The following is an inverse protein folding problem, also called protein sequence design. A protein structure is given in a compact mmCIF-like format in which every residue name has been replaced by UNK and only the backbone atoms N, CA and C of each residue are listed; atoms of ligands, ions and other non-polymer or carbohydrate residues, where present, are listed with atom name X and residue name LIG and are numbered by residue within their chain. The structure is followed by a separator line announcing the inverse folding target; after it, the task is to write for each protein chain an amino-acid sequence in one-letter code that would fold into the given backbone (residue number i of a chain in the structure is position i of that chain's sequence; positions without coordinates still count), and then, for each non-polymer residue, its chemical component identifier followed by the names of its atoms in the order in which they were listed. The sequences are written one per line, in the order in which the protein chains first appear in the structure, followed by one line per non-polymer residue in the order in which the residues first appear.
data_IF_750612218973
#
_entry.id   IF_750612218973
#
_cell.length_a   1.000
_cell.length_b   1.000
_cell.length_c   1.000
_cell.angle_alpha   90.00
_cell.angle_beta   90.00
_cell.angle_gamma   90.00
#
_symmetry.space_group_name_H-M   'P 1'
#
loop_
_entity.id
_entity.type
_entity.pdbx_description
1 polymer ?
#
# COMPACT_ATOMS: atom_id res chain seq x y z
N UNK A 1 24.57 56.17 21.40
CA UNK A 1 23.63 54.52 21.11
C UNK A 1 23.16 54.82 19.75
N UNK A 2 23.28 53.62 18.81
CA UNK A 2 23.20 53.77 17.45
C UNK A 2 21.42 53.25 17.64
N UNK A 3 20.60 54.09 16.69
CA UNK A 3 19.38 53.91 16.99
C UNK A 3 18.73 52.33 15.98
N UNK A 4 19.94 52.22 14.93
CA UNK A 4 19.36 51.00 13.90
C UNK A 4 19.34 49.70 14.92
N UNK A 5 19.78 49.74 16.13
CA UNK A 5 20.51 48.73 17.09
C UNK A 5 18.93 48.58 18.19
N UNK A 6 18.09 49.54 18.61
CA UNK A 6 17.12 50.04 18.99
C UNK A 6 15.64 49.33 17.86
N UNK A 7 15.72 49.97 16.69
CA UNK A 7 14.73 48.83 15.89
C UNK A 7 14.71 48.02 15.98
N UNK A 8 15.25 47.31 15.47
CA UNK A 8 16.13 45.93 15.56
C UNK A 8 15.82 44.97 16.54
N UNK A 9 15.66 45.23 17.96
CA UNK A 9 15.07 44.66 18.95
C UNK A 9 13.74 45.00 19.37
N UNK A 10 13.26 45.97 19.12
CA UNK A 10 11.86 46.38 19.16
C UNK A 10 11.42 45.10 18.07
N UNK A 11 11.58 45.24 16.39
CA UNK A 11 11.10 44.32 16.26
C UNK A 11 10.80 42.68 16.40
N UNK A 12 12.14 41.92 16.72
CA UNK A 12 12.23 40.74 17.04
C UNK A 12 11.34 40.49 18.89
N UNK A 13 11.29 41.55 19.58
CA UNK A 13 10.66 41.58 20.94
C UNK A 13 9.21 41.23 20.16
N UNK A 14 8.42 42.37 19.13
CA UNK A 14 6.94 42.08 18.38
C UNK A 14 6.86 40.86 17.90
N UNK A 15 7.76 40.19 17.49
CA UNK A 15 7.99 38.91 16.46
C UNK A 15 7.68 37.91 17.50
N UNK A 16 7.94 37.87 18.63
CA UNK A 16 7.98 36.97 19.68
C UNK A 16 6.76 36.81 20.57
N UNK A 17 6.48 38.18 20.68
CA UNK A 17 4.93 38.63 21.29
C UNK A 17 3.81 38.04 20.29
N UNK A 18 3.78 38.30 19.16
CA UNK A 18 3.35 37.61 17.99
C UNK A 18 2.85 36.26 17.79
N UNK A 19 3.86 35.62 17.93
CA UNK A 19 4.40 34.02 17.85
C UNK A 19 3.53 33.19 19.44
N UNK A 20 3.67 33.64 20.70
CA UNK A 20 3.34 33.83 21.95
C UNK A 20 1.74 33.67 22.09
N UNK A 21 0.82 34.79 21.17
CA UNK A 21 -0.07 34.99 21.31
C UNK A 21 -0.75 33.61 20.51
N UNK A 22 -0.50 33.46 19.16
CA UNK A 22 -0.80 32.42 18.39
C UNK A 22 -0.98 31.18 19.09
N UNK A 23 -0.01 30.60 19.99
CA UNK A 23 0.45 29.65 20.93
C UNK A 23 -0.63 29.50 21.58
N UNK A 24 -0.98 30.42 22.38
CA UNK A 24 -1.87 30.40 23.28
C UNK A 24 -3.41 30.45 23.25
N UNK A 25 -3.92 31.05 21.74
CA UNK A 25 -5.13 30.57 21.06
C UNK A 25 -5.47 29.80 20.55
N UNK A 26 -4.48 28.64 19.97
CA UNK A 26 -4.56 27.46 19.54
C UNK A 26 -5.18 26.35 20.43
N UNK A 27 -4.38 27.06 21.62
CA UNK A 27 -4.84 25.46 22.87
C UNK A 27 -6.14 25.99 23.54
N UNK A 28 -6.97 27.06 23.78
CA UNK A 28 -8.18 27.06 24.43
C UNK A 28 -9.25 26.75 23.54
N UNK A 29 -9.52 25.96 22.28
CA UNK A 29 -10.29 25.61 21.45
C UNK A 29 -10.62 23.89 21.64
N UNK A 30 -10.15 23.24 22.66
CA UNK A 30 -10.33 22.08 22.88
C UNK A 30 -11.43 20.82 24.34
N UNK A 31 -11.63 22.29 25.02
CA UNK A 31 -12.12 21.65 26.26
C UNK A 31 -13.75 22.82 26.01
N UNK A 32 -14.69 21.95 25.75
CA UNK A 32 -16.38 22.31 25.81
C UNK A 32 -17.29 21.30 25.15
N UNK A 33 -18.65 20.66 25.79
CA UNK A 33 -18.98 19.60 25.98
C UNK A 33 -18.99 17.73 25.73
N UNK A 34 -19.91 16.77 26.61
CA UNK A 34 -20.85 17.15 27.14
C UNK A 34 -21.00 16.22 27.94
N UNK A 35 -21.18 16.32 29.27
CA UNK A 35 -21.92 15.76 30.16
C UNK A 35 -23.33 16.18 30.71
N UNK A 36 -23.96 15.78 31.42
CA UNK A 36 -25.23 15.72 31.63
C UNK A 36 -26.57 15.30 31.10
N UNK A 37 -27.42 14.31 30.72
CA UNK A 37 -28.50 13.94 31.60
C UNK A 37 -29.62 13.00 30.98
N UNK A 38 -29.19 11.17 32.28
CA UNK A 38 -30.32 10.93 33.22
C UNK A 38 -31.54 11.33 32.55
N UNK A 39 -32.48 10.06 32.58
CA UNK A 39 -32.67 8.93 33.39
C UNK A 39 -34.24 8.51 32.53
N UNK A 40 -34.68 7.31 32.71
CA UNK A 40 -35.71 6.02 33.50
C UNK A 40 -35.61 5.35 32.33
N UNK A 41 -35.56 3.50 32.88
CA UNK A 41 -35.77 3.01 33.77
C UNK A 41 -36.80 1.87 33.29
N UNK A 42 -37.01 0.87 33.36
CA UNK A 42 -37.45 -0.47 34.10
C UNK A 42 -38.14 -0.92 32.49
N UNK A 43 -37.23 -2.33 32.08
CA UNK A 43 -38.64 -3.53 32.55
C UNK A 43 -37.32 -4.87 32.15
N UNK A 44 -37.97 -5.84 32.81
CA UNK A 44 -36.80 -7.14 33.56
C UNK A 44 -36.94 -8.43 32.33
N UNK A 45 -35.87 -9.33 33.01
CA UNK A 45 -36.06 -10.49 32.62
C UNK A 45 -35.39 -10.96 31.27
N UNK A 46 -34.22 -11.51 31.17
CA UNK A 46 -34.33 -13.04 31.42
C UNK A 46 -33.02 -12.99 31.64
N UNK A 47 -32.49 -14.12 32.78
CA UNK A 47 -31.12 -14.87 32.06
C UNK A 47 -31.21 -16.40 31.57
N UNK A 48 -30.42 -16.38 30.47
CA UNK A 48 -29.73 -17.63 30.19
C UNK A 48 -28.16 -17.52 30.06
N UNK A 49 -27.86 -18.50 30.87
CA UNK A 49 -26.64 -18.86 31.61
C UNK A 49 -25.84 -19.34 30.17
N UNK A 50 -25.63 -19.31 29.14
CA UNK A 50 -24.93 -20.26 28.35
C UNK A 50 -23.69 -20.25 28.47
N UNK A 51 -23.00 -21.47 28.88
CA UNK A 51 -22.59 -21.94 28.79
C UNK A 51 -21.62 -21.99 27.15
N UNK A 52 -20.24 -21.37 27.41
CA UNK A 52 -19.06 -21.71 26.16
C UNK A 52 -18.02 -22.28 26.42
N UNK A 53 -18.32 -23.49 25.72
CA UNK A 53 -16.92 -24.81 25.66
C UNK A 53 -15.75 -23.98 24.94
N UNK A 54 -14.88 -24.39 25.46
CA UNK A 54 -13.51 -23.93 24.84
C UNK A 54 -13.57 -24.84 23.63
N UNK A 55 -13.95 -23.85 22.78
CA UNK A 55 -13.70 -24.34 20.90
C UNK A 55 -12.22 -24.26 20.56
N UNK A 56 -12.31 -25.75 19.85
CA UNK A 56 -10.74 -25.92 19.49
C UNK A 56 -10.53 -25.21 18.24
N UNK A 57 -9.39 -24.43 18.46
CA UNK A 57 -9.03 -23.90 17.24
C UNK A 57 -9.14 -24.97 16.35
N UNK A 58 -9.20 -24.69 15.07
CA UNK A 58 -9.13 -25.13 13.85
C UNK A 58 -7.66 -25.30 13.44
N UNK A 59 -7.77 -26.45 13.43
CA UNK A 59 -6.04 -26.59 12.78
C UNK A 59 -5.59 -25.84 11.86
N UNK A 60 -4.99 -24.46 11.39
CA UNK A 60 -4.25 -24.21 10.18
C UNK A 60 -3.42 -25.33 9.61
N UNK A 61 -4.36 -25.81 8.35
CA UNK A 61 -3.47 -26.68 7.91
C UNK A 61 -2.40 -26.01 7.01
N UNK A 62 -1.03 -26.77 7.73
CA UNK A 62 0.09 -26.15 6.95
C UNK A 62 0.04 -26.83 5.23
N UNK A 63 -0.45 -25.39 4.54
CA UNK A 63 -0.12 -25.50 3.45
C UNK A 63 1.26 -26.32 3.04
N UNK A 64 1.03 -27.18 2.48
CA UNK A 64 2.09 -28.24 1.62
C UNK A 64 2.87 -26.99 1.03
N UNK A 65 4.49 -27.18 1.97
CA UNK A 65 4.96 -26.39 0.19
C UNK A 65 5.17 -27.59 -0.44
N UNK A 66 4.18 -27.52 -1.41
CA UNK A 66 4.47 -27.86 -2.70
C UNK A 66 5.90 -27.55 -3.52
N UNK A 67 6.83 -28.66 -3.41
CA UNK A 67 8.03 -27.84 -4.25
C UNK A 67 7.59 -27.62 -5.32
N UNK A 68 7.28 -26.49 -6.00
CA UNK A 68 7.61 -26.47 -7.03
C UNK A 68 9.04 -26.64 -7.59
N UNK A 69 9.20 -27.28 -8.69
CA UNK A 69 10.29 -27.11 -9.65
C UNK A 69 9.26 -26.36 -10.91
N UNK A 70 10.16 -24.77 -10.69
CA UNK A 70 10.21 -23.69 -11.46
C UNK A 70 10.49 -25.00 -12.63
N UNK A 71 9.64 -24.77 -14.03
CA UNK A 71 10.24 -25.86 -15.31
C UNK A 71 11.04 -24.54 -15.75
N UNK A 72 12.03 -25.36 -14.95
CA UNK A 72 13.71 -25.31 -15.68
C UNK A 72 14.05 -25.51 -17.08
N UNK A 73 13.05 -25.97 -17.75
CA UNK A 73 12.79 -26.06 -19.50
C UNK A 73 13.22 -25.22 -20.48
N UNK A 74 13.45 -23.52 -19.34
CA UNK A 74 13.96 -22.93 -20.40
C UNK A 74 15.25 -22.66 -20.18
N UNK A 75 15.85 -23.19 -18.86
CA UNK A 75 17.38 -22.74 -18.91
C UNK A 75 18.47 -24.35 -19.82
N UNK A 76 19.14 -23.83 -20.66
CA UNK A 76 19.80 -24.77 -21.64
C UNK A 76 19.01 -25.37 -22.72
N UNK A 77 18.33 -24.51 -23.67
CA UNK A 77 18.76 -25.16 -24.92
C UNK A 77 20.31 -23.91 -25.58
N UNK A 78 21.49 -24.32 -25.05
CA UNK A 78 22.06 -24.09 -25.71
C UNK A 78 22.63 -24.98 -26.94
N UNK A 79 23.04 -24.02 -28.36
CA UNK A 79 23.38 -24.99 -29.10
C UNK A 79 24.78 -25.48 -29.38
N UNK A 80 24.77 -26.56 -29.54
CA UNK A 80 26.47 -26.86 -29.06
C UNK A 80 27.28 -26.38 -30.21
N UNK A 81 26.33 -25.87 -31.77
CA UNK A 81 26.80 -25.55 -32.71
C UNK A 81 27.92 -24.26 -32.56
N UNK A 82 27.21 -23.27 -32.27
CA UNK A 82 27.78 -22.18 -32.13
C UNK A 82 28.24 -21.12 -31.23
N UNK A 83 28.49 -21.98 -29.95
CA UNK A 83 29.65 -21.20 -28.99
C UNK A 83 29.79 -19.73 -28.97
N UNK A 84 28.49 -19.02 -29.56
CA UNK A 84 28.32 -17.40 -29.09
C UNK A 84 27.57 -17.64 -27.82
N UNK A 85 27.89 -16.89 -26.61
CA UNK A 85 26.76 -16.76 -25.39
C UNK A 85 25.76 -16.28 -26.08
N UNK A 86 25.31 -17.27 -26.19
CA UNK A 86 23.09 -16.77 -26.13
C UNK A 86 22.60 -16.09 -25.35
N UNK A 87 23.28 -14.40 -25.31
CA UNK A 87 22.67 -13.31 -24.82
C UNK A 87 21.36 -12.95 -25.69
N UNK A 88 20.41 -14.69 -26.95
CA UNK A 88 19.43 -14.12 -27.56
C UNK A 88 18.53 -15.33 -26.37
N UNK A 89 18.19 -14.55 -25.74
CA UNK A 89 16.63 -14.95 -25.16
C UNK A 89 16.03 -14.34 -25.85
N UNK A 90 15.62 -14.42 -26.95
CA UNK A 90 14.04 -13.99 -27.67
C UNK A 90 13.23 -13.09 -26.60
N UNK A 91 13.49 -11.88 -26.65
CA UNK A 91 12.62 -11.02 -25.82
C UNK A 91 11.19 -11.76 -25.71
N UNK A 92 10.37 -11.96 -26.72
CA UNK A 92 9.26 -12.61 -26.51
C UNK A 92 8.87 -13.52 -26.04
N UNK A 93 10.06 -14.79 -25.69
CA UNK A 93 10.01 -15.58 -24.58
C UNK A 93 10.16 -15.83 -23.69
N UNK A 94 10.11 -14.80 -22.82
CA UNK A 94 10.85 -14.27 -21.04
C UNK A 94 9.31 -14.40 -20.84
N UNK A 95 9.79 -15.50 -19.46
CA UNK A 95 8.52 -15.52 -18.84
C UNK A 95 7.68 -14.16 -18.37
N UNK A 96 6.16 -14.25 -18.81
CA UNK A 96 5.28 -13.03 -18.04
C UNK A 96 4.13 -13.46 -18.06
N UNK A 97 3.48 -13.16 -16.84
CA UNK A 97 2.11 -13.26 -16.87
C UNK A 97 1.51 -12.18 -15.77
N UNK A 98 0.08 -12.46 -16.06
CA UNK A 98 -1.11 -11.59 -15.20
C UNK A 98 -1.68 -12.20 -13.75
N UNK A 99 -1.73 -12.15 -12.77
CA UNK A 99 -2.68 -12.07 -11.70
C UNK A 99 -3.84 -10.84 -11.81
N UNK A 100 -5.12 -11.50 -11.94
CA UNK A 100 -6.04 -11.03 -12.06
C UNK A 100 -7.11 -11.12 -10.74
N UNK A 101 -7.71 -9.52 -10.12
CA UNK A 101 -8.90 -10.12 -9.49
C UNK A 101 -9.70 -9.18 -9.49
N UNK A 102 -10.95 -9.55 -9.40
CA UNK A 102 -12.25 -9.12 -10.07
C UNK A 102 -13.00 -8.69 -8.97
N UNK A 103 -13.78 -7.64 -8.13
CA UNK A 103 -13.87 -7.21 -7.14
C UNK A 103 -15.67 -6.92 -7.24
N UNK A 104 -16.10 -7.04 -8.70
CA UNK A 104 -17.37 -6.59 -8.88
C UNK A 104 -18.24 -7.73 -8.86
N UNK A 105 -19.63 -7.66 -8.65
CA UNK A 105 -20.82 -8.54 -7.93
C UNK A 105 -20.44 -9.96 -7.26
N UNK A 106 -19.37 -9.10 -5.61
CA UNK A 106 -19.17 -10.49 -4.86
C UNK A 106 -20.21 -10.17 -4.34
N UNK A 107 -20.67 -11.57 -3.60
CA UNK A 107 -21.50 -11.57 -2.13
C UNK A 107 -20.79 -11.34 -0.90
N UNK A 108 -19.42 -11.43 -0.95
CA UNK A 108 -18.32 -11.00 0.06
C UNK A 108 -17.06 -10.64 -0.26
N UNK A 109 -16.04 -10.57 1.03
CA UNK A 109 -14.47 -10.01 0.29
C UNK A 109 -13.73 -11.16 0.10
N UNK A 110 -12.80 -11.31 -0.71
CA UNK A 110 -12.11 -12.67 -1.21
C UNK A 110 -11.50 -12.88 0.28
N UNK A 111 -11.09 -14.23 0.44
CA UNK A 111 -10.74 -14.36 1.74
C UNK A 111 -9.33 -13.77 1.56
N UNK A 112 -9.02 -14.10 2.92
CA UNK A 112 -7.38 -13.10 3.38
C UNK A 112 -7.46 -11.38 3.60
N UNK A 113 -7.84 -10.85 3.03
CA UNK A 113 -7.87 -9.84 2.77
C UNK A 113 -8.12 -8.98 4.11
N UNK A 114 -7.54 -7.84 4.48
CA UNK A 114 -7.64 -7.07 5.70
C UNK A 114 -8.25 -5.90 5.32
N UNK A 115 -9.19 -5.50 5.95
CA UNK A 115 -10.00 -4.03 4.90
C UNK A 115 -10.13 -3.49 6.82
N UNK A 116 -10.48 -1.95 6.41
CA UNK A 116 -10.11 -1.01 7.59
C UNK A 116 -10.94 -0.14 6.11
N UNK A 117 -12.40 0.46 7.69
CA UNK A 117 -13.20 1.29 6.71
C UNK A 117 -13.30 1.99 5.46
N UNK A 118 -13.26 0.12 4.99
CA UNK A 118 -14.16 0.15 3.73
C UNK A 118 -14.93 -0.95 3.73
N UNK A 119 -15.81 -1.18 2.77
CA UNK A 119 -17.10 -1.64 2.17
C UNK A 119 -16.90 -2.54 0.69
N UNK A 120 -17.64 -3.42 0.73
CA UNK A 120 -17.75 -4.12 -0.48
C UNK A 120 -18.61 -3.89 -1.32
N UNK A 121 -19.67 -3.20 -2.47
CA UNK A 121 -20.39 -2.84 -3.37
C UNK A 121 -20.51 -3.81 -4.79
N UNK A 122 -21.67 -3.70 -4.92
CA UNK A 122 -21.77 -4.55 -6.51
C UNK A 122 -20.70 -3.99 -7.72
N UNK A 123 -19.84 -2.99 -7.30
CA UNK A 123 -19.22 -2.18 -8.19
C UNK A 123 -17.61 -2.41 -7.75
N UNK A 124 -17.09 -3.11 -6.61
CA UNK A 124 -16.27 -2.83 -6.05
C UNK A 124 -15.80 -2.38 -4.15
N UNK A 125 -14.52 -2.56 -3.80
CA UNK A 125 -14.56 -2.23 -2.86
C UNK A 125 -14.40 -0.24 -3.00
N UNK A 126 -15.10 0.11 -1.85
CA UNK A 126 -15.50 1.83 -1.38
C UNK A 126 -15.49 1.74 -0.22
N UNK A 127 -15.37 3.42 0.01
CA UNK A 127 -15.79 3.86 1.30
C UNK A 127 -16.97 3.68 1.64
N UNK A 128 -17.58 3.44 3.79
CA UNK A 128 -18.98 3.84 3.66
C UNK A 128 -19.38 5.13 3.46
N UNK A 129 -20.89 4.56 3.10
CA UNK A 129 -21.35 6.68 3.13
C UNK A 129 -21.00 7.27 4.18
N UNK A 130 -20.94 8.87 4.57
CA UNK A 130 -20.67 9.51 5.80
C UNK A 130 -21.67 9.21 6.35
N UNK A 131 -21.81 9.45 7.81
CA UNK A 131 -22.52 9.64 8.84
C UNK A 131 -23.68 11.00 8.03
N UNK A 132 -25.01 11.48 8.91
CA UNK A 132 -25.68 12.55 8.28
C UNK A 132 -24.97 13.68 9.00
N UNK A 133 -24.51 14.71 7.74
CA UNK A 133 -24.19 16.17 8.65
C UNK A 133 -22.03 15.91 8.60
N UNK A 134 -22.28 14.74 8.08
CA UNK A 134 -20.25 14.62 8.00
C UNK A 134 -19.92 14.55 6.55
N UNK A 135 -20.44 14.86 5.47
CA UNK A 135 -20.35 14.25 4.27
C UNK A 135 -19.13 15.16 3.52
N UNK A 136 -18.64 16.41 4.09
CA UNK A 136 -17.74 17.37 3.76
C UNK A 136 -16.29 16.79 4.46
N UNK A 137 -16.26 15.86 5.62
CA UNK A 137 -15.37 15.47 6.73
C UNK A 137 -14.53 14.65 5.82
N UNK A 138 -12.55 14.44 6.01
CA UNK A 138 -12.22 13.40 5.31
C UNK A 138 -12.55 11.83 5.70
N UNK A 139 -12.63 10.83 4.75
CA UNK A 139 -12.79 9.93 4.94
C UNK A 139 -11.53 9.08 4.37
N UNK A 140 -10.82 8.00 4.87
CA UNK A 140 -9.82 6.97 4.24
C UNK A 140 -9.99 4.89 4.54
N UNK A 141 -10.13 4.43 3.40
CA UNK A 141 -10.06 3.17 3.78
C UNK A 141 -8.38 2.33 3.35
N UNK A 142 -8.89 1.07 4.15
CA UNK A 142 -7.61 0.71 3.31
C UNK A 142 -8.31 -0.74 3.16
N UNK A 143 -7.24 -1.24 1.91
CA UNK A 143 -7.35 -2.70 1.72
C UNK A 143 -6.28 -3.50 1.12
N UNK A 144 -5.83 -4.02 1.82
CA UNK A 144 -4.90 -4.88 2.18
C UNK A 144 -5.06 -6.27 1.25
N UNK A 145 -4.25 -7.03 0.69
CA UNK A 145 -4.13 -7.92 -0.22
C UNK A 145 -3.89 -9.00 0.70
N UNK A 146 -4.44 -10.58 1.06
CA UNK A 146 -3.28 -11.43 1.48
C UNK A 146 -1.73 -11.41 0.83
N UNK A 147 -0.97 -12.35 1.12
CA UNK A 147 0.24 -12.63 -0.12
C UNK A 147 -0.58 -13.55 -0.74
N UNK A 148 0.47 -13.23 -2.53
CA UNK A 148 0.07 -13.69 -3.26
C UNK A 148 1.09 -14.20 -3.71
N UNK A 149 1.52 -15.69 -4.51
CA UNK A 149 2.73 -16.49 -4.84
C UNK A 149 2.31 -16.10 -6.75
N UNK A 150 3.77 -15.55 -6.94
CA UNK A 150 4.19 -15.60 -8.67
C UNK A 150 3.78 -16.87 -8.76
N UNK A 151 3.40 -16.96 -10.80
CA UNK A 151 3.75 -18.43 -10.80
C UNK A 151 4.92 -18.75 -11.55
N UNK A 152 5.97 -17.19 -11.16
CA UNK A 152 7.36 -17.93 -11.37
C UNK A 152 7.64 -16.76 -10.51
N UNK A 153 9.78 -16.74 -10.32
CA UNK A 153 10.17 -15.93 -9.52
C UNK A 153 10.24 -15.02 -10.48
N UNK A 154 9.95 -13.73 -10.35
CA UNK A 154 9.98 -12.39 -10.83
C UNK A 154 10.63 -11.53 -10.27
N UNK A 155 11.36 -10.41 -11.43
CA UNK A 155 12.22 -9.48 -10.64
C UNK A 155 11.90 -8.28 -11.10
N UNK A 156 10.45 -7.85 -11.95
CA UNK A 156 9.44 -6.78 -12.25
C UNK A 156 8.30 -7.15 -11.96
N UNK A 157 6.93 -6.26 -11.12
CA UNK A 157 5.97 -6.24 -11.20
C UNK A 157 5.28 -4.45 -11.38
N UNK A 158 4.27 -4.80 -12.35
CA UNK A 158 3.66 -3.49 -12.86
C UNK A 158 2.21 -3.96 -12.54
N UNK A 159 1.80 -3.11 -11.34
CA UNK A 159 0.13 -2.78 -10.74
C UNK A 159 -0.64 -2.56 -11.88
N UNK A 160 -1.92 -2.71 -11.78
CA UNK A 160 -2.73 -1.80 -12.57
C UNK A 160 -4.03 -1.98 -11.92
N UNK A 161 -4.59 -1.08 -11.80
CA UNK A 161 -5.86 -1.25 -11.21
C UNK A 161 -7.20 0.25 -11.48
N UNK A 162 -8.35 -0.88 -11.60
CA UNK A 162 -9.79 -0.38 -12.45
C UNK A 162 -10.51 0.82 -11.30
N UNK A 163 -10.72 1.56 -11.66
CA UNK A 163 -10.90 2.51 -10.80
C UNK A 163 -12.07 3.58 -11.28
N UNK A 164 -12.95 3.83 -10.51
CA UNK A 164 -13.90 5.00 -10.36
C UNK A 164 -13.57 5.84 -9.32
N UNK A 165 -13.04 7.08 -9.81
CA UNK A 165 -12.59 8.32 -9.17
C UNK A 165 -13.66 9.29 -9.16
N UNK A 166 -14.32 10.01 -8.69
CA UNK A 166 -15.54 11.26 -8.15
C UNK A 166 -14.47 12.29 -8.00
N UNK A 167 -15.06 13.38 -8.47
CA UNK A 167 -14.21 14.39 -7.63
C UNK A 167 -14.32 15.17 -6.17
N UNK A 168 -12.84 15.09 -5.72
CA UNK A 168 -12.48 14.89 -4.38
C UNK A 168 -12.26 13.93 -3.99
N UNK A 169 -12.21 12.80 -4.39
CA UNK A 169 -11.79 11.53 -4.15
C UNK A 169 -10.63 10.97 -4.69
N UNK A 170 -9.65 10.48 -4.32
CA UNK A 170 -8.29 9.44 -4.18
C UNK A 170 -7.99 8.16 -4.01
N UNK A 171 -7.02 7.74 -4.83
CA UNK A 171 -6.83 6.66 -4.84
C UNK A 171 -5.30 6.02 -4.78
N UNK A 172 -4.61 5.47 -4.04
CA UNK A 172 -3.00 5.70 -3.53
C UNK A 172 -2.93 3.81 -3.14
N UNK A 173 -1.72 3.48 -4.35
CA UNK A 173 -1.18 1.92 -4.14
C UNK A 173 -0.25 2.05 -3.80
N UNK A 174 -0.01 0.69 -2.70
CA UNK A 174 1.36 0.57 -2.45
C UNK A 174 1.66 -0.68 -2.42
N UNK A 175 3.09 -1.39 -3.21
CA UNK A 175 3.18 -2.91 -2.95
C UNK A 175 4.67 -3.44 -2.24
N UNK A 176 4.48 -5.13 -1.89
CA UNK A 176 5.59 -5.39 -1.11
C UNK A 176 5.83 -6.04 -1.70
N UNK A 177 7.30 -7.07 -1.40
CA UNK A 177 7.38 -8.03 -2.07
C UNK A 177 7.71 -8.91 -1.46
N UNK A 178 8.61 -10.28 -1.22
CA UNK A 178 8.65 -11.15 -0.54
C UNK A 178 9.49 -12.37 -0.88
N UNK A 179 10.55 -12.83 -0.83
CA UNK A 179 10.81 -14.24 -1.55
C UNK A 179 9.90 -15.58 -1.12
N UNK A 180 10.07 -15.24 0.21
CA UNK A 180 9.41 -16.79 1.22
C UNK A 180 7.24 -16.34 1.60
N UNK A 181 7.43 -15.07 1.23
CA UNK A 181 5.93 -14.77 1.66
C UNK A 181 5.88 -14.33 3.13
N UNK A 182 7.02 -14.34 4.30
CA UNK A 182 7.11 -14.25 5.16
C UNK A 182 7.77 -13.11 5.69
N UNK A 183 9.21 -12.81 5.20
CA UNK A 183 9.67 -11.78 5.11
C UNK A 183 9.64 -10.60 4.35
N UNK A 184 8.89 -9.41 4.08
CA UNK A 184 8.32 -8.22 3.29
C UNK A 184 9.48 -7.77 3.23
N UNK A 185 9.62 -6.75 2.50
CA UNK A 185 10.40 -5.79 2.03
C UNK A 185 8.91 -4.84 2.19
N UNK A 186 10.06 -3.34 2.33
CA UNK A 186 9.22 -1.84 2.44
C UNK A 186 8.38 -1.49 1.24
N UNK A 187 6.72 -1.16 2.13
CA UNK A 187 5.91 -0.99 1.30
C UNK A 187 6.43 0.38 0.14
N UNK A 188 6.31 0.19 -1.21
CA UNK A 188 6.64 1.25 -2.15
C UNK A 188 5.33 1.45 -2.52
N UNK A 189 5.21 3.35 -2.73
CA UNK A 189 4.44 3.68 -3.56
C UNK A 189 4.66 3.28 -5.13
N UNK A 190 3.08 3.53 -5.33
CA UNK A 190 3.35 3.24 -7.17
C UNK A 190 2.84 4.35 -7.10
N UNK A 191 3.34 4.90 -8.36
CA UNK A 191 2.96 6.32 -8.92
C UNK A 191 2.19 5.76 -10.39
N UNK A 192 1.04 6.42 -10.62
CA UNK A 192 0.30 6.41 -11.92
C UNK A 192 1.60 6.60 -13.00
N UNK A 193 1.17 5.78 -14.16
CA UNK A 193 2.64 5.87 -14.82
C UNK A 193 1.95 6.79 -16.21
N UNK A 194 2.24 7.86 -15.59
CA UNK A 194 1.95 9.40 -16.78
C UNK A 194 2.03 8.99 -18.17
N UNK A 195 3.59 8.38 -18.47
CA UNK A 195 3.59 7.81 -20.33
C UNK A 195 2.74 7.32 -20.28
N UNK A 196 1.95 6.24 -19.92
CA UNK A 196 1.12 5.71 -20.26
C UNK A 196 -0.75 6.04 -19.88
N UNK A 197 -0.45 7.34 -19.37
CA UNK A 197 -1.81 8.04 -18.75
C UNK A 197 -1.99 8.64 -20.26
N UNK A 198 -1.91 8.22 -21.66
CA UNK A 198 -2.89 7.17 -23.04
C UNK A 198 -3.31 5.79 -22.08
N UNK A 199 -4.92 6.14 -22.10
CA UNK A 199 -5.63 5.41 -21.94
C UNK A 199 -5.40 4.15 -22.60
N UNK A 200 -5.29 3.01 -22.13
CA UNK A 200 -4.90 1.62 -22.36
C UNK A 200 -5.75 1.37 -23.69
N UNK A 201 -5.73 1.07 -25.02
CA UNK A 201 -6.37 1.11 -26.42
C UNK A 201 -7.92 0.23 -26.16
N UNK A 202 -8.59 0.11 -25.98
CA UNK A 202 -9.74 -1.16 -25.92
C UNK A 202 -9.67 -1.99 -27.20
N UNK A 203 -8.58 -1.68 -28.09
CA UNK A 203 -8.55 -3.16 -29.08
C UNK A 203 -7.09 -2.79 -29.18
N UNK A 204 -6.07 -4.75 -29.38
CA UNK A 204 -4.84 -4.00 -29.95
C UNK A 204 -5.01 -3.63 -31.46
N UNK A 205 -4.09 -3.83 -31.71
CA UNK A 205 -3.52 -3.10 -33.05
C UNK A 205 -4.26 -3.97 -34.18
N UNK A 206 -4.63 -5.16 -33.84
CA UNK A 206 -5.21 -6.12 -34.83
C UNK A 206 -6.43 -6.38 -34.73
N UNK A 207 -7.33 -5.47 -33.37
CA UNK A 207 -8.68 -5.56 -33.10
C UNK A 207 -9.31 -6.23 -32.11
N UNK A 208 -8.53 -7.02 -31.48
CA UNK A 208 -8.76 -7.84 -30.63
C UNK A 208 -9.17 -6.74 -29.18
N UNK A 209 -10.21 -7.40 -28.55
CA UNK A 209 -10.50 -6.47 -27.15
C UNK A 209 -9.19 -6.71 -26.37
N UNK A 210 -8.82 -5.16 -26.18
CA UNK A 210 -7.64 -5.41 -24.74
C UNK A 210 -8.15 -5.74 -23.66
N UNK A 211 -7.91 -6.57 -23.07
CA UNK A 211 -8.35 -6.88 -21.52
C UNK A 211 -8.22 -5.61 -20.78
N UNK A 212 -6.96 -5.40 -20.74
CA UNK A 212 -6.34 -4.14 -19.82
C UNK A 212 -7.28 -2.75 -20.12
N UNK A 213 -7.64 -2.61 -21.09
CA UNK A 213 -8.80 -1.25 -21.10
C UNK A 213 -9.65 -1.48 -19.81
N UNK A 214 -9.33 0.06 -19.49
CA UNK A 214 -10.44 1.20 -18.61
C UNK A 214 -9.23 1.08 -17.11
N UNK A 215 -8.32 0.10 -17.17
CA UNK A 215 -6.89 0.20 -16.27
C UNK A 215 -6.27 1.56 -15.76
N UNK A 216 -5.90 2.12 -14.67
CA UNK A 216 -4.87 2.74 -15.04
C UNK A 216 -4.03 1.86 -14.38
N UNK A 217 -2.75 1.97 -15.20
CA UNK A 217 -1.18 1.33 -15.15
C UNK A 217 -0.65 2.16 -14.19
N UNK A 218 0.06 1.40 -13.00
CA UNK A 218 1.42 1.99 -11.97
C UNK A 218 2.40 1.81 -12.56
N UNK A 219 3.46 2.77 -12.01
CA UNK A 219 4.96 2.49 -12.17
C UNK A 219 5.29 1.04 -11.89
N UNK A 220 6.40 0.73 -13.10
CA UNK A 220 6.92 -0.46 -12.70
C UNK A 220 8.23 -0.74 -11.54
N UNK A 221 7.70 -1.86 -10.72
CA UNK A 221 9.01 -2.11 -9.42
C UNK A 221 10.31 -2.80 -10.34
N UNK A 222 11.13 -3.03 -10.57
CA UNK A 222 12.11 -3.46 -10.95
C UNK A 222 13.13 -3.75 -10.30
N UNK A 223 13.51 -4.80 -9.83
CA UNK A 223 14.90 -5.26 -8.77
C UNK A 223 16.18 -5.31 -9.66
N UNK A 224 16.69 -5.17 -10.94
CA UNK A 224 17.57 -5.65 -11.17
C UNK A 224 17.94 -7.58 -11.51
N UNK A 225 19.20 -8.01 -11.19
CA UNK A 225 18.93 -9.40 -10.99
C UNK A 225 18.15 -10.08 -9.91
N UNK A 226 17.70 -9.49 -9.17
CA UNK A 226 17.01 -9.79 -7.80
C UNK A 226 15.49 -10.76 -8.29
N UNK A 227 15.70 -11.60 -7.93
CA UNK A 227 13.59 -12.00 -8.05
C UNK A 227 13.06 -12.11 -6.70
N UNK A 228 12.19 -12.33 -6.75
CA UNK A 228 10.73 -12.29 -6.04
C UNK A 228 9.55 -13.11 -6.25
N UNK A 229 9.14 -14.09 -4.72
CA UNK A 229 8.31 -15.43 -5.53
C UNK A 229 7.00 -14.83 -4.91
N UNK A 230 6.52 -13.82 -4.02
CA UNK A 230 5.47 -13.23 -3.29
C UNK A 230 5.56 -11.81 -3.70
N UNK A 231 4.20 -11.27 -3.78
CA UNK A 231 3.86 -10.09 -3.62
C UNK A 231 2.58 -9.89 -2.69
N UNK A 232 2.39 -8.38 -2.19
CA UNK A 232 1.36 -8.50 -1.49
C UNK A 232 0.92 -6.60 -1.81
N UNK A 233 -0.50 -5.98 -2.13
CA UNK A 233 -0.63 -4.74 -2.69
C UNK A 233 -1.13 -4.26 -1.16
N UNK A 234 -1.60 -2.84 -1.26
CA UNK A 234 -2.49 -2.07 -0.17
C UNK A 234 -2.78 -1.20 -0.98
N UNK A 235 -4.09 -0.80 -0.99
CA UNK A 235 -5.10 0.17 -1.72
C UNK A 235 -5.11 0.95 -0.15
N UNK A 236 -4.88 2.16 -0.60
CA UNK A 236 -5.90 3.60 0.34
C UNK A 236 -6.71 4.45 -0.48
N UNK A 237 -8.06 3.92 -0.22
CA UNK A 237 -9.27 4.90 -0.74
C UNK A 237 -9.21 6.41 0.08
N UNK A 238 -9.13 7.40 -0.23
CA UNK A 238 -9.73 8.48 0.09
C UNK A 238 -10.75 9.35 -0.56
N UNK A 239 -11.57 9.80 0.35
CA UNK A 239 -12.54 11.38 -0.20
C UNK A 239 -12.51 12.32 0.94
N UNK A 240 -12.98 13.37 0.04
CA UNK A 240 -13.15 14.82 1.40
C UNK A 240 -14.46 15.42 1.28
N UNK A 241 -15.74 14.27 0.31
CA UNK A 241 -16.76 14.70 0.23
C UNK A 241 -18.08 13.45 0.47
N UNK A 242 -18.87 13.40 -0.15
CA UNK A 242 -20.24 12.59 0.03
C UNK A 242 -19.85 11.54 -0.87
N UNK A 243 -19.34 11.82 -2.29
CA UNK A 243 -18.59 10.75 -3.02
C UNK A 243 -17.70 9.51 -2.37
N UNK A 244 -17.33 8.57 -2.75
CA UNK A 244 -16.24 7.90 -2.89
C UNK A 244 -15.82 6.64 -3.65
N UNK A 245 -14.42 6.88 -3.70
CA UNK A 245 -13.74 6.03 -5.17
C UNK A 245 -14.00 4.89 -4.91
N UNK A 246 -14.07 4.29 -5.95
CA UNK A 246 -14.05 2.24 -6.08
C UNK A 246 -13.38 1.82 -6.82
N UNK A 247 -12.60 0.83 -6.23
CA UNK A 247 -11.99 0.07 -6.82
C UNK A 247 -12.58 -1.05 -6.78
N UNK A 248 -12.91 -1.51 -8.54
CA UNK A 248 -13.71 -2.33 -8.87
C UNK A 248 -12.55 -3.48 -9.39
N UNK A 249 -11.33 -3.62 -9.51
CA UNK A 249 -10.57 -4.53 -10.02
C UNK A 249 -9.08 -4.04 -9.98
N UNK A 250 -7.69 -4.95 -9.71
CA UNK A 250 -6.81 -5.34 -9.01
C UNK A 250 -5.78 -6.33 -10.49
N UNK A 251 -4.92 -5.81 -11.01
CA UNK A 251 -3.83 -6.73 -11.59
C UNK A 251 -2.49 -6.21 -11.58
N UNK A 252 -1.47 -7.56 -11.87
CA UNK A 252 -0.24 -7.62 -11.39
C UNK A 252 0.14 -8.51 -12.71
N UNK A 253 1.10 -7.23 -13.82
CA UNK A 253 1.56 -7.88 -14.50
C UNK A 253 3.12 -8.14 -13.90
N UNK A 254 3.60 -8.96 -14.02
CA UNK A 254 5.26 -9.73 -13.46
C UNK A 254 5.64 -10.54 -14.60
N UNK A 255 7.08 -10.11 -14.81
CA UNK A 255 8.21 -10.66 -15.70
C UNK A 255 9.40 -11.12 -15.12
N UNK A 256 9.91 -12.01 -15.52
CA UNK A 256 11.49 -12.23 -15.43
C UNK A 256 12.23 -11.70 -16.55
N UNK A 257 13.03 -10.42 -16.49
CA UNK A 257 13.38 -9.77 -17.27
C UNK A 257 15.56 -10.01 -16.94
N UNK A 258 15.22 -10.94 -16.35
CA UNK A 258 17.13 -11.38 -16.20
C UNK A 258 17.39 -12.13 -16.77
N UNK A 259 16.91 -12.67 -18.31
CA UNK A 259 17.43 -13.50 -19.31
C UNK A 259 17.75 -14.30 -18.29
N UNK A 260 17.53 -15.00 -17.30
CA UNK A 260 18.16 -16.56 -16.74
C UNK A 260 19.12 -16.59 -15.70
N UNK A 261 19.51 -15.15 -15.42
CA UNK A 261 20.71 -14.58 -14.62
C UNK A 261 19.75 -14.93 -13.45
N UNK A 262 18.66 -14.54 -13.59
CA UNK A 262 18.14 -13.62 -11.76
C UNK A 262 18.33 -14.86 -10.85
N UNK A 263 18.49 -14.41 -9.64
CA UNK A 263 18.41 -15.11 -8.38
C UNK A 263 17.63 -14.05 -7.38
N UNK A 264 16.64 -15.40 -7.00
CA UNK A 264 15.97 -15.76 -5.77
C UNK A 264 16.37 -14.52 -4.67
N UNK A 265 15.40 -13.74 -3.88
CA UNK A 265 15.93 -12.85 -3.08
C UNK A 265 16.38 -13.55 -1.82
N UNK A 266 17.68 -13.06 -0.73
CA UNK A 266 17.88 -14.01 0.18
C UNK A 266 16.91 -13.43 1.64
N UNK A 267 16.33 -14.36 2.65
CA UNK A 267 15.73 -13.33 3.63
C UNK A 267 16.76 -12.24 4.32
N UNK A 268 17.91 -12.47 4.24
CA UNK A 268 18.44 -11.43 4.47
C UNK A 268 18.74 -10.26 3.75
N UNK A 269 18.35 -10.22 3.20
CA UNK A 269 18.66 -8.73 1.78
C UNK A 269 17.32 -7.89 2.64
N UNK A 270 16.50 -8.90 3.20
CA UNK A 270 15.46 -7.66 3.72
C UNK A 270 15.58 -7.42 4.91
N UNK A 271 16.34 -7.64 5.61
CA UNK A 271 17.26 -6.65 6.82
C UNK A 271 17.66 -5.38 6.28
N UNK A 272 16.62 -4.15 6.51
CA UNK A 272 17.12 -2.89 6.03
C UNK A 272 17.57 -2.70 6.86
N UNK A 273 19.07 -2.42 7.16
CA UNK A 273 20.10 -1.75 8.14
C UNK A 273 19.24 -0.86 8.77
N UNK A 274 18.40 -0.68 10.02
CA UNK A 274 18.52 0.40 10.74
C UNK A 274 19.94 0.54 11.19
N UNK A 275 20.36 1.82 9.65
CA UNK A 275 21.32 2.54 10.01
C UNK A 275 21.70 3.18 11.42
N UNK A 276 22.76 3.00 12.08
CA UNK A 276 22.47 3.49 13.38
C UNK A 276 22.39 4.54 13.85
N UNK A 277 21.15 4.49 14.36
CA UNK A 277 20.05 5.46 14.77
C UNK A 277 21.32 6.84 14.93
N UNK A 278 21.01 7.93 14.30
CA UNK A 278 21.63 9.40 14.61
C UNK A 278 20.83 9.91 15.67
N UNK A 279 21.99 8.61 16.99
CA UNK A 279 21.58 9.43 18.46
C UNK A 279 22.37 11.07 18.37
N UNK A 280 21.40 11.78 17.97
CA UNK A 280 21.53 12.83 18.67
C UNK A 280 22.18 13.28 20.06
N UNK A 281 23.21 13.75 19.72
CA UNK A 281 24.62 14.44 20.49
C UNK A 281 23.59 15.19 21.59
N UNK A 282 23.00 14.77 22.63
CA UNK A 282 22.39 15.11 23.43
C UNK A 282 23.76 16.77 24.01
N UNK A 283 23.78 17.92 24.07
CA UNK A 283 24.77 18.57 24.14
C UNK A 283 25.75 18.60 25.45
N UNK A 284 26.48 18.15 25.56
CA UNK A 284 27.49 18.06 27.01
C UNK A 284 27.38 19.93 26.88
N UNK A 285 26.42 20.67 27.80
CA UNK A 285 26.67 21.95 27.94
C UNK A 285 27.86 21.87 29.27
N UNK A 286 28.83 22.09 28.80
CA UNK A 286 29.90 22.80 29.80
C UNK A 286 29.97 23.72 30.63
N UNK A 287 29.77 23.64 32.42
CA UNK A 287 29.98 24.55 32.82
C UNK A 287 31.32 25.24 32.83
N UNK A 288 30.95 26.97 32.25
CA UNK A 288 32.39 27.33 32.39
C UNK A 288 31.97 28.36 33.45
N UNK A 289 32.04 28.03 34.84
CA UNK A 289 32.47 29.21 35.97
C UNK A 289 34.03 29.52 35.71
N UNK A 290 34.29 31.21 35.71
CA UNK A 290 35.77 31.25 36.17
C UNK A 290 35.29 33.22 36.19
N UNK A 291 35.53 33.49 36.84
CA UNK A 291 36.14 35.12 37.55
C UNK A 291 35.30 36.12 37.04
#
# INVERSE_FOLDING_TARGET
MQPKRVVLLLSVALLVLLVAVRLTVSHVGKASSSENARAEENSAASAQKRSVSPGVLPRIHTLEKKKYEVRREYVNKSDPATSTPVFGVDPENQPRAFMTMDFTNLDSPPAGFALQNVVLSPEGFTLPAPAPGKENEPRTGIIESPPQMLDFFSNAVTPMWKENIPDGTDMFVEMSVSPDGVHWGPWQWIDIDEDSAGQISPTYPDGRPNPNYGYTPGTMLAWGLTQWGYVRYRVRLYSECAASPVLSGFRIFFQDSTLGEGRVASPDTMQVEEGPGANSSEGSSQNAQSQ
#
